data_IF_621441556356
#
_entry.id   IF_621441556356
#
_cell.length_a   1.000
_cell.length_b   1.000
_cell.length_c   1.000
_cell.angle_alpha   90.00
_cell.angle_beta   90.00
_cell.angle_gamma   90.00
#
_symmetry.space_group_name_H-M   'P 1'
#
loop_
_entity.id
_entity.type
_entity.pdbx_description
1 polymer ?
#
# COMPACT_ATOMS: atom_id res chain seq x y z
N UNK A 1 24.81 8.75 -5.60
CA UNK A 1 24.14 7.72 -6.42
C UNK A 1 22.66 7.83 -6.11
N UNK A 2 22.22 7.62 -6.38
CA UNK A 2 20.23 7.18 -7.15
C UNK A 2 19.76 6.04 -5.94
N UNK A 3 18.51 6.94 -5.59
CA UNK A 3 18.31 6.16 -4.28
C UNK A 3 17.11 4.82 -5.13
N UNK A 4 17.54 3.57 -4.62
CA UNK A 4 17.18 2.04 -5.34
C UNK A 4 15.75 2.71 -5.43
N UNK A 5 14.99 2.22 -7.09
CA UNK A 5 13.40 1.88 -7.20
C UNK A 5 13.55 0.59 -7.48
N UNK A 6 12.19 -0.06 -6.93
CA UNK A 6 11.69 -1.64 -7.46
C UNK A 6 10.16 -1.87 -7.30
N UNK A 7 9.49 -2.67 -8.12
CA UNK A 7 8.14 -2.93 -8.07
C UNK A 7 7.83 -4.29 -8.03
N UNK A 8 7.48 -5.15 -7.34
CA UNK A 8 6.98 -6.47 -7.22
C UNK A 8 5.83 -6.63 -7.23
N UNK A 9 5.01 -7.55 -7.59
CA UNK A 9 3.20 -8.00 -7.98
C UNK A 9 3.43 -9.33 -7.05
N UNK A 10 2.17 -9.77 -6.94
CA UNK A 10 1.62 -11.41 -6.42
C UNK A 10 0.17 -11.32 -6.87
N UNK A 11 0.08 -12.27 -7.05
CA UNK A 11 -1.22 -12.95 -7.67
C UNK A 11 -2.17 -13.37 -6.31
N UNK A 12 -2.96 -12.69 -6.42
CA UNK A 12 -4.14 -12.73 -5.05
C UNK A 12 -4.45 -14.34 -4.78
N UNK A 13 -5.12 -14.12 -5.61
CA UNK A 13 -5.27 -16.05 -5.41
C UNK A 13 -4.97 -16.66 -6.28
N UNK A 14 -4.09 -17.74 -6.09
CA UNK A 14 -2.73 -18.37 -6.85
C UNK A 14 -4.00 -20.01 -6.81
N UNK A 15 -3.88 -20.29 -7.08
CA UNK A 15 -4.87 -21.66 -7.17
C UNK A 15 -4.60 -22.68 -6.32
N UNK A 16 -6.28 -23.18 -5.60
CA UNK A 16 -6.10 -24.08 -4.77
C UNK A 16 -5.60 -23.18 -3.44
N UNK A 17 -5.79 -21.97 -3.11
CA UNK A 17 -5.98 -21.28 -2.29
C UNK A 17 -6.85 -20.58 -1.74
N UNK A 18 -7.44 -20.57 -0.76
CA UNK A 18 -8.93 -20.59 0.22
C UNK A 18 -8.53 -19.64 1.89
N UNK A 19 -9.14 -18.68 1.88
CA UNK A 19 -10.01 -17.85 1.02
C UNK A 19 -9.81 -16.57 -0.10
N UNK A 20 -10.40 -17.39 -1.31
CA UNK A 20 -10.55 -16.43 -2.74
C UNK A 20 -11.14 -14.85 -2.34
N UNK A 21 -9.88 -13.97 -2.14
CA UNK A 21 -10.16 -12.75 -1.92
C UNK A 21 -10.45 -11.76 -3.08
N UNK A 22 -12.01 -11.43 -2.80
CA UNK A 22 -12.70 -10.38 -3.94
C UNK A 22 -11.82 -8.94 -3.84
N UNK A 23 -12.01 -8.25 -4.95
CA UNK A 23 -11.46 -7.20 -5.22
C UNK A 23 -11.74 -6.14 -3.87
N UNK A 24 -13.11 -5.75 -3.67
CA UNK A 24 -13.61 -5.24 -2.53
C UNK A 24 -12.71 -5.88 -0.96
N UNK A 25 -12.29 -7.18 -0.86
CA UNK A 25 -11.90 -7.49 0.67
C UNK A 25 -10.77 -7.25 0.59
N UNK A 26 -9.64 -7.34 -0.98
CA UNK A 26 -8.55 -6.92 -0.95
C UNK A 26 -8.40 -5.16 -0.63
N UNK A 27 -9.35 -4.04 -1.29
CA UNK A 27 -9.55 -3.15 -0.67
C UNK A 27 -9.25 -2.72 0.67
N UNK A 28 -10.44 -3.26 1.34
CA UNK A 28 -10.69 -2.69 2.75
C UNK A 28 -9.44 -3.56 3.51
N UNK A 29 -8.94 -4.51 3.17
CA UNK A 29 -7.46 -5.12 3.59
C UNK A 29 -6.47 -3.95 3.38
N UNK A 30 -6.59 -3.33 2.09
CA UNK A 30 -5.46 -1.92 2.00
C UNK A 30 -5.97 -0.47 2.64
N UNK A 31 -7.31 -0.78 3.02
CA UNK A 31 -7.53 0.39 4.02
C UNK A 31 -7.33 0.43 5.06
N UNK A 32 -7.73 -0.58 5.72
CA UNK A 32 -7.01 -1.02 7.08
C UNK A 32 -5.77 -1.11 7.15
N UNK A 33 -5.12 -1.43 6.40
CA UNK A 33 -3.28 -1.50 6.03
C UNK A 33 -3.03 0.12 6.40
N UNK A 34 -3.43 0.84 5.57
CA UNK A 34 -3.01 2.66 6.05
C UNK A 34 -3.76 2.68 7.02
N UNK A 35 -4.44 1.96 8.24
CA UNK A 35 -4.98 3.15 9.54
C UNK A 35 -4.23 2.02 10.75
N UNK A 36 -4.06 0.83 10.38
CA UNK A 36 -3.21 0.20 11.12
C UNK A 36 -2.26 -0.83 10.72
N UNK A 37 -1.00 0.10 10.19
CA UNK A 37 -0.34 -0.66 10.10
C UNK A 37 1.02 -2.03 10.15
N UNK A 38 0.57 -1.64 12.00
CA UNK A 38 1.25 -2.49 12.58
C UNK A 38 0.56 -3.49 12.62
N UNK A 39 -0.39 -4.11 12.05
CA UNK A 39 -1.22 -5.76 11.98
C UNK A 39 -0.81 -6.02 10.76
N UNK A 40 0.14 -5.10 9.98
CA UNK A 40 0.48 -5.97 8.53
C UNK A 40 2.19 -5.73 8.69
N UNK A 41 2.97 -4.63 9.11
CA UNK A 41 4.41 -4.65 9.31
C UNK A 41 4.89 -4.72 10.31
N UNK A 42 5.42 -5.70 10.93
CA UNK A 42 6.30 -5.92 12.33
C UNK A 42 7.18 -5.08 12.76
N UNK A 43 7.84 -4.56 11.55
CA UNK A 43 8.78 -3.18 11.99
C UNK A 43 8.00 -2.07 12.45
N UNK A 44 6.96 -1.73 12.35
CA UNK A 44 6.10 -0.76 12.53
C UNK A 44 5.50 -0.87 13.71
N UNK A 45 6.16 0.05 14.90
CA UNK A 45 5.72 -0.14 16.71
C UNK A 45 4.73 0.64 16.85
N UNK A 46 4.34 1.96 16.06
CA UNK A 46 3.24 2.90 16.66
C UNK A 46 2.84 3.63 15.22
N UNK A 47 1.58 3.88 15.19
CA UNK A 47 0.96 4.92 13.84
C UNK A 47 0.29 5.70 14.49
N UNK A 48 0.37 6.62 14.09
CA UNK A 48 -0.97 8.03 14.74
C UNK A 48 -1.33 8.62 13.13
N UNK A 49 -2.98 8.46 13.36
CA UNK A 49 -3.70 8.97 12.05
C UNK A 49 -3.62 10.66 12.98
N UNK A 50 -2.81 11.42 11.47
CA UNK A 50 -3.06 12.96 12.04
C UNK A 50 -4.87 13.39 11.60
N UNK A 51 -4.55 12.89 10.35
CA UNK A 51 -6.06 13.49 9.74
C UNK A 51 -6.28 12.15 9.08
N UNK A 52 -7.62 12.12 8.81
CA UNK A 52 -8.37 11.23 8.06
C UNK A 52 -9.50 11.42 7.11
N UNK A 53 -9.26 12.01 5.71
CA UNK A 53 -11.08 12.30 5.22
C UNK A 53 -11.42 11.21 4.56
N UNK A 54 -11.00 10.08 5.44
CA UNK A 54 -12.43 8.81 4.32
C UNK A 54 -12.22 8.70 3.06
N UNK A 55 -13.18 7.92 2.63
CA UNK A 55 -13.72 8.23 1.06
C UNK A 55 -14.60 9.20 1.20
N UNK A 56 -14.09 10.49 1.47
CA UNK A 56 -14.96 11.83 1.02
C UNK A 56 -15.81 11.58 0.00
N UNK A 57 -17.05 11.09 -0.44
CA UNK A 57 -18.22 11.61 -0.74
C UNK A 57 -18.25 13.25 -1.14
N UNK A 58 -17.85 13.75 -1.66
CA UNK A 58 -17.60 15.27 -1.90
C UNK A 58 -19.03 15.42 -3.07
N UNK A 59 -20.10 16.05 -3.05
CA UNK A 59 -20.60 16.55 -3.51
C UNK A 59 -20.02 17.78 -4.19
N UNK A 60 -19.79 17.74 -5.83
CA UNK A 60 -19.24 19.43 -6.37
C UNK A 60 -20.38 19.95 -6.40
N UNK A 61 -20.14 21.35 -5.79
CA UNK A 61 -21.29 22.20 -5.39
C UNK A 61 -21.81 22.74 -6.60
N UNK A 62 -23.27 23.46 -6.43
CA UNK A 62 -24.20 23.39 -7.59
C UNK A 62 -23.85 24.30 -8.70
N UNK A 63 -23.58 23.21 -9.70
CA UNK A 63 -24.34 24.19 -10.97
C UNK A 63 -25.33 23.78 -11.55
N UNK A 64 -26.60 24.43 -12.30
CA UNK A 64 -28.12 24.55 -12.21
C UNK A 64 -28.27 23.12 -12.83
N UNK A 65 -27.53 22.59 -13.67
CA UNK A 65 -27.84 21.23 -14.56
C UNK A 65 -26.62 20.64 -14.60
N UNK A 66 -26.24 19.52 -13.89
CA UNK A 66 -25.55 18.16 -14.28
C UNK A 66 -25.21 17.48 -13.20
N UNK A 67 -24.76 16.66 -13.74
CA UNK A 67 -24.59 14.30 -13.23
C UNK A 67 -23.48 15.05 -11.92
N UNK A 68 -23.99 14.31 -10.54
CA UNK A 68 -23.33 14.06 -9.72
C UNK A 68 -21.76 13.79 -9.55
N UNK A 69 -20.74 13.90 -9.90
CA UNK A 69 -19.39 13.55 -9.82
C UNK A 69 -19.14 13.17 -8.33
N UNK A 70 -19.54 11.46 -7.92
CA UNK A 70 -19.04 11.05 -6.94
C UNK A 70 -17.33 10.81 -6.95
N UNK A 71 -16.96 11.82 -5.83
CA UNK A 71 -14.68 11.68 -6.05
C UNK A 71 -15.00 10.28 -5.32
N UNK A 72 -14.30 9.81 -5.58
CA UNK A 72 -13.91 8.67 -4.39
C UNK A 72 -12.34 8.36 -4.03
N UNK A 73 -12.22 10.02 -4.04
CA UNK A 73 -10.69 9.91 -3.08
C UNK A 73 -10.75 10.20 -1.88
N UNK A 74 -9.83 9.36 -0.86
CA UNK A 74 -9.56 9.30 0.37
C UNK A 74 -7.87 10.15 0.46
N UNK A 75 -8.06 10.68 1.74
CA UNK A 75 -6.26 11.12 1.61
C UNK A 75 -6.29 11.13 3.23
N UNK A 76 -5.35 10.41 3.70
CA UNK A 76 -4.89 9.61 5.19
C UNK A 76 -3.67 10.25 5.50
N UNK A 77 -3.18 11.68 6.48
CA UNK A 77 -1.90 11.39 6.73
C UNK A 77 -1.39 11.34 8.26
N UNK A 78 -0.44 10.24 8.00
CA UNK A 78 -0.06 9.32 9.55
C UNK A 78 1.56 9.80 9.73
N UNK A 79 1.69 9.23 11.23
CA UNK A 79 2.82 9.40 11.48
C UNK A 79 3.18 7.79 11.68
N UNK A 80 4.54 7.49 11.66
CA UNK A 80 4.46 5.77 11.54
C UNK A 80 6.12 5.58 12.11
N UNK A 81 5.53 4.78 13.28
CA UNK A 81 7.65 4.78 13.58
C UNK A 81 7.79 2.93 13.93
N UNK A 82 8.59 3.45 13.15
CA UNK A 82 9.60 1.93 12.78
C UNK A 82 10.50 1.48 13.86
N UNK A 83 10.96 0.51 14.59
CA UNK A 83 11.68 0.28 15.75
C UNK A 83 13.18 0.19 15.29
N UNK A 84 13.89 0.87 15.76
CA UNK A 84 15.27 1.46 15.63
C UNK A 84 15.22 3.24 14.89
N UNK A 85 14.07 3.44 14.19
CA UNK A 85 13.98 4.61 13.49
C UNK A 85 13.23 5.85 14.03
N UNK A 86 13.40 7.26 13.80
CA UNK A 86 12.86 8.32 13.97
C UNK A 86 11.28 7.77 13.30
N UNK A 87 9.80 8.61 13.54
CA UNK A 87 8.75 8.39 13.44
C UNK A 87 9.04 9.06 11.82
N UNK A 88 8.18 8.63 10.96
CA UNK A 88 7.91 9.37 9.71
C UNK A 88 6.83 9.98 9.53
N UNK A 89 6.33 10.47 8.52
CA UNK A 89 5.12 11.18 8.32
C UNK A 89 5.19 11.17 7.05
N UNK A 90 4.04 10.09 6.47
CA UNK A 90 3.28 9.96 5.65
C UNK A 90 1.99 10.25 5.01
N UNK A 91 2.06 10.92 3.72
CA UNK A 91 0.62 11.37 3.18
C UNK A 91 0.14 10.27 2.24
N UNK A 92 -0.94 10.12 2.67
CA UNK A 92 -1.64 8.88 1.50
C UNK A 92 -3.13 9.22 0.65
N UNK A 93 -2.77 9.04 -0.78
CA UNK A 93 -4.17 9.27 -1.53
C UNK A 93 -4.27 8.02 -1.59
N UNK A 94 -6.12 7.83 -1.46
CA UNK A 94 -6.50 6.21 -1.68
C UNK A 94 -7.33 7.25 -3.14
N UNK A 95 -7.51 5.96 -4.04
CA UNK A 95 -8.38 5.77 -4.80
C UNK A 95 -9.09 4.68 -5.08
N UNK A 96 -10.58 4.37 -4.27
CA UNK A 96 -10.94 3.12 -4.45
C UNK A 96 -10.53 1.98 -5.82
N UNK A 97 -10.88 1.14 -5.12
CA UNK A 97 -10.14 -0.04 -5.79
C UNK A 97 -9.27 -0.26 -6.35
N UNK A 98 -8.31 0.85 -7.05
CA UNK A 98 -7.43 1.01 -7.74
C UNK A 98 -6.12 1.10 -7.31
N UNK A 99 -6.12 2.23 -6.28
CA UNK A 99 -4.04 2.56 -6.14
C UNK A 99 -4.32 3.25 -4.27
N UNK A 100 -3.32 2.92 -3.90
CA UNK A 100 -2.81 3.84 -2.49
C UNK A 100 -1.34 4.39 -3.06
N UNK A 101 -1.39 5.93 -2.75
CA UNK A 101 0.00 6.22 -2.92
C UNK A 101 0.18 6.48 -1.92
N UNK A 102 1.95 6.77 -0.92
CA UNK A 102 2.07 6.91 0.22
C UNK A 102 3.54 7.45 0.01
N UNK A 103 3.32 9.15 0.44
CA UNK A 103 4.14 9.85 0.22
C UNK A 103 4.70 10.34 1.73
N UNK A 104 6.07 10.27 1.30
CA UNK A 104 7.54 10.23 2.71
C UNK A 104 7.73 11.81 2.53
N UNK A 105 7.15 12.83 2.50
CA UNK A 105 7.76 14.21 2.27
C UNK A 105 9.07 14.74 2.93
N UNK A 106 9.29 14.37 3.93
CA UNK A 106 10.67 14.50 4.20
C UNK A 106 11.99 13.83 3.91
N UNK A 107 11.11 12.58 3.23
CA UNK A 107 12.41 11.90 2.37
C UNK A 107 12.81 11.86 0.75
N UNK A 108 11.21 12.42 -0.04
CA UNK A 108 11.08 12.21 -0.76
C UNK A 108 10.99 10.98 -1.29
N UNK A 109 10.81 9.57 -0.55
CA UNK A 109 10.26 8.51 -0.98
C UNK A 109 8.84 8.42 -1.54
N UNK A 110 8.23 7.58 -2.51
CA UNK A 110 6.81 7.03 -2.94
C UNK A 110 6.82 5.69 -2.93
N UNK A 111 6.11 4.86 -2.35
CA UNK A 111 5.47 3.83 -2.24
C UNK A 111 4.30 3.32 -3.39
N UNK A 112 3.60 3.22 -3.74
CA UNK A 112 2.23 2.69 -4.35
C UNK A 112 1.56 1.22 -4.24
N UNK A 113 0.69 1.02 -3.73
CA UNK A 113 -0.04 -0.22 -4.16
C UNK A 113 -0.93 -0.14 -4.51
N UNK A 114 -1.06 -0.96 -5.70
CA UNK A 114 -1.49 -1.21 -7.03
C UNK A 114 -2.44 -2.34 -6.60
N UNK A 115 -3.70 -1.97 -6.88
CA UNK A 115 -4.72 -3.21 -7.54
C UNK A 115 -4.80 -3.42 -9.05
N UNK A 116 -4.80 -4.40 -9.47
CA UNK A 116 -5.09 -4.52 -10.92
C UNK A 116 -5.18 -6.17 -11.03
N UNK A 117 -5.61 -6.11 -12.27
CA UNK A 117 -5.50 -7.89 -13.32
C UNK A 117 -4.71 -7.46 -13.74
N UNK A 118 -4.28 -9.14 -14.42
CA UNK A 118 -3.58 -9.79 -15.30
C UNK A 118 -4.40 -10.32 -17.01
N UNK A 119 -3.40 -10.53 -17.61
CA UNK A 119 -3.99 -10.94 -19.25
C UNK A 119 -4.99 -11.90 -19.01
N UNK A 120 -5.07 -13.00 -18.18
CA UNK A 120 -6.55 -13.85 -17.49
C UNK A 120 -7.14 -13.41 -16.02
N UNK A 121 -7.44 -11.99 -16.52
CA UNK A 121 -8.14 -11.24 -15.33
C UNK A 121 -7.83 -12.07 -13.67
N UNK A 122 -7.04 -12.13 -13.70
CA UNK A 122 -6.80 -12.28 -11.95
C UNK A 122 -6.30 -11.29 -11.39
N UNK A 123 -6.60 -11.46 -10.07
CA UNK A 123 -6.50 -10.05 -8.99
C UNK A 123 -5.02 -10.08 -8.93
N UNK A 124 -4.43 -9.21 -8.82
CA UNK A 124 -2.95 -8.53 -8.50
C UNK A 124 -2.91 -7.75 -7.71
N UNK A 125 -1.69 -7.58 -6.90
CA UNK A 125 -1.43 -6.88 -5.81
C UNK A 125 -0.02 -6.39 -5.91
N UNK A 126 0.43 -5.37 -6.33
CA UNK A 126 1.48 -4.32 -6.63
C UNK A 126 1.91 -3.31 -5.72
N UNK A 127 3.40 -3.90 -5.23
CA UNK A 127 4.06 -2.51 -4.43
C UNK A 127 5.54 -2.08 -5.09
N UNK A 128 5.08 -1.04 -5.55
CA UNK A 128 6.34 -0.20 -5.93
C UNK A 128 7.07 0.88 -5.01
N UNK A 129 7.87 1.06 -5.05
CA UNK A 129 9.09 1.87 -4.27
C UNK A 129 9.56 2.26 -5.18
N UNK A 130 9.71 4.15 -5.18
CA UNK A 130 10.10 5.50 -5.92
C UNK A 130 11.11 6.17 -4.82
N UNK A 131 12.05 6.17 -5.45
CA UNK A 131 13.45 7.34 -4.57
C UNK A 131 13.19 6.71 -3.89
N UNK A 132 13.66 5.50 -3.25
CA UNK A 132 14.23 4.49 -2.60
C UNK A 132 13.53 3.44 -1.50
N UNK A 133 13.78 2.42 -0.67
CA UNK A 133 13.36 1.14 -0.35
C UNK A 133 13.55 1.57 1.05
N UNK A 134 12.72 1.65 1.99
CA UNK A 134 12.55 2.00 3.48
C UNK A 134 13.27 0.98 3.84
N UNK A 135 14.61 0.90 5.41
CA UNK A 135 15.45 0.36 5.40
C UNK A 135 16.33 -0.58 4.59
N UNK A 136 16.41 0.07 3.33
CA UNK A 136 17.43 -0.22 2.39
C UNK A 136 18.05 0.26 1.48
N UNK A 137 19.63 0.91 2.21
CA UNK A 137 20.51 2.01 1.29
C UNK A 137 21.52 1.01 1.13
N UNK A 138 21.62 1.69 0.02
CA UNK A 138 23.10 1.20 -1.09
C UNK A 138 23.54 2.15 -1.53
N UNK A 139 23.42 2.81 -1.22
CA UNK A 139 24.38 4.60 -1.41
C UNK A 139 25.30 4.66 -0.56
N UNK A 140 24.75 4.15 1.09
CA UNK A 140 26.10 4.13 1.99
C UNK A 140 27.20 3.18 1.72
N UNK A 141 27.05 2.11 1.14
CA UNK A 141 27.67 0.76 0.95
C UNK A 141 28.62 1.10 -0.23
N UNK A 142 28.04 1.75 -1.49
CA UNK A 142 28.92 2.23 -2.48
C UNK A 142 29.01 0.49 -3.25
N UNK A 143 28.11 -0.28 -3.73
CA UNK A 143 27.90 -1.22 -3.79
C UNK A 143 27.47 -1.38 -4.94
N UNK A 144 27.42 -2.06 -6.59
CA UNK A 144 26.98 -2.34 -7.16
C UNK A 144 24.74 -2.17 -7.13
N UNK A 145 24.27 -1.80 -8.42
CA UNK A 145 22.56 -2.33 -8.07
C UNK A 145 22.47 -3.46 -8.16
N UNK A 146 21.54 -4.14 -7.08
CA UNK A 146 21.37 -5.65 -7.24
C UNK A 146 20.42 -5.73 -8.47
N UNK A 147 20.48 -7.35 -8.92
CA UNK A 147 19.45 -7.36 -9.37
C UNK A 147 17.86 -7.62 -9.30
N UNK A 148 16.94 -7.97 -10.30
CA UNK A 148 15.59 -7.53 -10.40
C UNK A 148 15.75 -9.05 -9.35
N UNK A 149 15.97 -10.11 -9.15
CA UNK A 149 16.12 -11.31 -8.44
C UNK A 149 16.37 -10.83 -7.20
N UNK A 150 17.06 -10.63 -6.86
CA UNK A 150 17.62 -10.11 -5.40
C UNK A 150 16.63 -9.28 -4.63
N UNK A 151 16.10 -7.97 -5.58
CA UNK A 151 15.04 -7.28 -4.96
C UNK A 151 13.79 -7.96 -5.14
N UNK A 152 13.67 -8.96 -5.18
CA UNK A 152 12.35 -9.53 -5.20
C UNK A 152 12.13 -10.49 -4.56
N UNK A 153 13.21 -10.73 -3.70
CA UNK A 153 13.34 -12.07 -2.95
C UNK A 153 13.39 -11.06 -1.58
N UNK A 154 13.48 -9.79 -1.43
CA UNK A 154 13.56 -8.63 -0.72
C UNK A 154 12.14 -8.03 -0.25
N UNK A 155 11.28 -8.02 -1.80
CA UNK A 155 10.36 -6.77 -1.33
C UNK A 155 9.03 -7.94 -1.28
N UNK A 156 9.20 -8.75 -2.38
CA UNK A 156 8.60 -9.43 -2.93
C UNK A 156 7.40 -10.16 -1.65
N UNK A 157 8.18 -10.81 -0.18
CA UNK A 157 7.47 -11.02 1.12
C UNK A 157 7.06 -9.72 0.98
N UNK A 158 6.77 -9.17 1.08
CA UNK A 158 5.84 -7.48 1.68
C UNK A 158 4.53 -7.61 1.32
N UNK A 159 4.45 -7.91 -0.32
CA UNK A 159 3.22 -8.17 -0.93
C UNK A 159 2.58 -9.62 -0.29
N UNK A 160 3.22 -10.59 -0.33
CA UNK A 160 2.54 -11.60 -0.24
C UNK A 160 2.01 -12.01 1.36
N UNK A 161 2.89 -11.14 2.04
CA UNK A 161 2.91 -11.23 3.87
C UNK A 161 1.16 -10.12 4.08
N UNK A 162 1.26 -9.29 3.06
CA UNK A 162 -0.13 -8.55 3.23
C UNK A 162 -0.96 -8.80 2.58
N UNK A 163 -1.10 -9.76 1.82
CA UNK A 163 -1.94 -10.62 1.32
C UNK A 163 -2.88 -11.98 2.08
N UNK A 164 -1.70 -11.92 2.57
CA UNK A 164 -1.87 -13.39 4.24
C UNK A 164 -2.34 -13.32 4.67
N UNK A 165 -1.56 -11.36 5.48
CA UNK A 165 -2.65 -11.06 6.36
C UNK A 165 -4.37 -10.82 6.19
N UNK A 166 -4.26 -10.45 4.70
CA UNK A 166 -5.72 -9.61 4.62
C UNK A 166 -6.77 -11.55 4.60
N UNK A 167 -5.97 -11.80 4.06
CA UNK A 167 -6.54 -13.61 4.04
C UNK A 167 -7.17 -14.29 5.72
N UNK A 168 -6.09 -13.94 6.13
CA UNK A 168 -6.20 -14.05 7.95
C UNK A 168 -7.30 -13.05 8.77
N UNK A 169 -7.66 -12.17 8.32
CA UNK A 169 -8.34 -11.21 8.91
C UNK A 169 -9.74 -11.58 8.18
N UNK A 170 -10.26 -11.70 7.38
CA UNK A 170 -11.17 -12.47 6.71
C UNK A 170 -11.92 -13.77 7.29
N UNK A 171 -10.81 -14.55 7.46
CA UNK A 171 -11.01 -15.80 8.65
C UNK A 171 -11.23 -15.60 10.07
N UNK A 172 -10.83 -14.67 10.32
CA UNK A 172 -10.93 -14.28 11.82
C UNK A 172 -12.23 -13.38 11.63
N UNK A 173 -12.81 -13.04 10.77
CA UNK A 173 -13.68 -11.64 11.02
C UNK A 173 -13.75 -10.48 11.20
N UNK A 174 -12.17 -10.29 10.94
CA UNK A 174 -12.06 -8.74 11.43
C UNK A 174 -12.42 -7.89 9.88
N UNK A 175 -12.61 -8.53 8.65
CA UNK A 175 -12.44 -7.81 7.96
C UNK A 175 -14.21 -8.59 7.14
N UNK A 176 -14.68 -7.70 6.10
CA UNK A 176 -16.03 -8.46 5.30
C UNK A 176 -15.86 -8.62 4.34
#
# INVERSE_FOLDING_TARGET
>A
MSKLSFASSRLVNPPGIEPVITEAQLWAGLQRKVRFPTEFVPAITSCEVISDTGTKVRPSFPSRTTHTLTTHRGQVVRSVSILGGAAAREEVELHEYTIAYFDMPETGNRITNLVSYDEEDRLLLTFSFAGGIPGYDTAASGAARPSAKELNTRIGPAVEHTIQTIRKMLVDGKLA
#
